data_IF_366206745055
#
_entry.id   IF_366206745055
#
_cell.length_a   1.000
_cell.length_b   1.000
_cell.length_c   1.000
_cell.angle_alpha   90.00
_cell.angle_beta   90.00
_cell.angle_gamma   90.00
#
_symmetry.space_group_name_H-M   'P 1'
#
loop_
_entity.id
_entity.type
_entity.pdbx_description
1 polymer ?
#
# COMPACT_ATOMS: atom_id res chain seq x y z
N UNK A 1 -28.64 10.77 -13.59
CA UNK A 1 -29.05 9.86 -12.34
C UNK A 1 -27.60 9.42 -12.13
N UNK A 2 -26.81 9.38 -10.95
CA UNK A 2 -25.94 8.63 -11.00
C UNK A 2 -26.17 6.80 -10.93
N UNK A 3 -25.23 6.06 -11.58
CA UNK A 3 -25.37 5.20 -12.03
C UNK A 3 -25.30 4.05 -10.73
N UNK A 4 -26.71 3.37 -10.31
CA UNK A 4 -26.97 2.53 -9.54
C UNK A 4 -25.70 1.56 -9.24
N UNK A 5 -25.22 1.20 -8.22
CA UNK A 5 -24.42 0.54 -7.64
C UNK A 5 -24.75 -1.17 -7.69
N UNK A 6 -24.62 -1.54 -9.32
CA UNK A 6 -25.12 -2.96 -9.25
C UNK A 6 -24.29 -3.73 -8.79
N UNK A 7 -24.30 -5.09 -9.13
CA UNK A 7 -23.15 -6.23 -8.86
C UNK A 7 -22.17 -6.62 -9.75
N UNK A 8 -22.76 -5.81 -11.07
CA UNK A 8 -20.93 -5.96 -11.34
C UNK A 8 -20.22 -4.87 -11.43
N UNK A 9 -20.53 -3.68 -11.16
CA UNK A 9 -19.67 -2.23 -10.62
C UNK A 9 -19.28 -2.66 -9.44
N UNK A 10 -20.27 -3.49 -8.36
CA UNK A 10 -19.50 -3.70 -7.74
C UNK A 10 -18.36 -4.64 -7.11
N UNK A 11 -18.59 -6.02 -8.09
CA UNK A 11 -17.54 -7.15 -8.15
C UNK A 11 -16.17 -6.47 -9.01
N UNK A 12 -16.26 -5.35 -10.38
CA UNK A 12 -15.47 -4.83 -10.19
C UNK A 12 -14.56 -4.07 -10.04
N UNK A 13 -15.59 -3.12 -8.91
CA UNK A 13 -14.42 -2.48 -7.85
C UNK A 13 -13.71 -2.77 -7.20
N UNK A 14 -14.32 -4.39 -6.23
CA UNK A 14 -13.87 -5.16 -5.60
C UNK A 14 -12.62 -5.45 -6.15
N UNK A 15 -12.39 -6.07 -7.44
CA UNK A 15 -11.52 -6.67 -8.25
C UNK A 15 -10.19 -5.48 -8.15
N UNK A 16 -10.70 -4.15 -8.43
CA UNK A 16 -9.60 -3.12 -8.74
C UNK A 16 -8.87 -3.16 -7.07
N UNK A 17 -9.78 -2.88 -6.27
CA UNK A 17 -9.44 -2.50 -4.98
C UNK A 17 -7.93 -3.61 -4.55
N UNK A 18 -8.58 -5.15 -4.76
CA UNK A 18 -7.33 -5.80 -4.39
C UNK A 18 -6.47 -5.89 -5.24
N UNK A 19 -6.52 -5.23 -6.89
CA UNK A 19 -5.33 -5.10 -7.96
C UNK A 19 -4.49 -4.41 -7.51
N UNK A 20 -5.22 -3.42 -6.98
CA UNK A 20 -4.30 -1.94 -6.23
C UNK A 20 -3.22 -2.38 -4.77
N UNK A 21 -3.96 -2.96 -4.07
CA UNK A 21 -3.14 -3.66 -2.77
C UNK A 21 -2.24 -4.74 -3.02
N UNK A 22 -2.67 -5.69 -4.15
CA UNK A 22 -1.11 -6.35 -4.55
C UNK A 22 -0.63 -5.94 -5.39
N UNK A 23 -0.72 -4.39 -6.41
CA UNK A 23 0.36 -3.61 -6.83
C UNK A 23 1.12 -3.22 -5.60
N UNK A 24 0.91 -3.05 -4.49
CA UNK A 24 1.62 -1.72 -3.66
C UNK A 24 3.03 -2.89 -2.83
N UNK A 25 2.56 -4.02 -2.74
CA UNK A 25 3.41 -4.98 -2.35
C UNK A 25 4.64 -5.62 -3.56
N UNK A 26 3.65 -5.69 -4.47
CA UNK A 26 4.38 -6.02 -6.05
C UNK A 26 5.46 -5.22 -6.70
N UNK A 27 4.89 -3.88 -6.51
CA UNK A 27 5.95 -2.82 -7.09
C UNK A 27 6.98 -2.43 -5.97
N UNK A 28 7.03 -2.82 -4.91
CA UNK A 28 7.89 -2.07 -3.28
C UNK A 28 9.26 -3.76 -4.05
N UNK A 29 8.67 -4.79 -4.39
CA UNK A 29 9.78 -5.70 -4.42
C UNK A 29 10.27 -6.04 -5.90
N UNK A 30 9.95 -5.24 -6.90
CA UNK A 30 9.94 -4.89 -7.99
C UNK A 30 11.21 -3.50 -8.47
N UNK A 31 10.77 -2.69 -7.24
CA UNK A 31 11.65 -1.39 -7.13
C UNK A 31 10.87 -0.84 -7.96
N UNK A 32 9.76 -0.82 -8.57
CA UNK A 32 9.34 0.11 -9.62
C UNK A 32 8.59 1.27 -9.04
N UNK A 33 9.15 2.50 -9.05
CA UNK A 33 8.82 3.98 -8.21
C UNK A 33 7.57 4.39 -9.25
N UNK A 34 8.09 4.24 -10.68
CA UNK A 34 6.49 4.33 -11.70
C UNK A 34 5.15 3.21 -11.38
N UNK A 35 5.50 2.34 -11.00
CA UNK A 35 4.33 1.13 -10.72
C UNK A 35 3.73 1.84 -9.37
N UNK A 36 4.25 2.33 -8.34
CA UNK A 36 3.95 2.32 -7.33
C UNK A 36 3.05 4.02 -7.58
N UNK A 37 3.71 5.05 -8.20
CA UNK A 37 2.99 6.33 -8.30
C UNK A 37 1.71 6.15 -9.41
N UNK A 38 2.11 5.24 -10.50
CA UNK A 38 0.90 5.03 -11.53
C UNK A 38 -0.69 4.13 -10.69
N UNK A 39 -0.07 3.34 -10.23
CA UNK A 39 -1.00 2.54 -10.44
C UNK A 39 -1.45 2.11 -8.49
N UNK A 40 -0.41 2.79 -7.81
CA UNK A 40 -0.59 2.31 -6.51
C UNK A 40 -1.28 3.53 -5.78
N UNK A 41 -0.21 4.60 -5.61
CA UNK A 41 -0.71 5.92 -4.64
C UNK A 41 -2.18 6.62 -5.06
N UNK A 42 -2.71 7.59 -4.19
CA UNK A 42 -3.44 8.40 -4.74
C UNK A 42 -2.18 9.50 -4.94
N UNK A 43 -2.72 10.93 -5.92
CA UNK A 43 -1.89 11.85 -5.62
C UNK A 43 -1.20 12.73 -4.40
N UNK A 44 -1.77 12.64 -3.36
CA UNK A 44 -2.00 13.18 -2.24
C UNK A 44 -1.86 12.05 -1.52
N UNK A 45 -1.21 11.59 -0.36
CA UNK A 45 -1.12 10.54 0.24
C UNK A 45 -0.87 10.94 2.20
N UNK A 46 -1.52 9.96 2.82
CA UNK A 46 -0.81 10.28 4.18
C UNK A 46 -0.38 8.84 4.68
N UNK A 47 0.70 8.87 5.17
CA UNK A 47 1.40 7.45 5.30
C UNK A 47 1.27 7.60 6.88
N UNK A 48 1.23 6.17 7.77
CA UNK A 48 1.32 6.08 9.14
C UNK A 48 2.06 4.60 9.45
N UNK A 49 3.26 5.19 9.75
CA UNK A 49 3.96 4.15 10.05
C UNK A 49 4.63 4.30 11.51
N UNK A 50 3.80 4.87 12.31
CA UNK A 50 3.63 5.28 13.97
C UNK A 50 3.61 4.26 14.55
N UNK A 51 3.46 2.98 14.21
CA UNK A 51 3.22 1.67 15.02
C UNK A 51 4.82 1.20 15.03
N UNK A 52 5.53 1.62 14.08
CA UNK A 52 6.64 0.69 13.61
C UNK A 52 7.83 1.50 13.68
N UNK A 53 7.74 3.14 13.91
CA UNK A 53 8.56 3.85 14.12
C UNK A 53 8.70 5.15 14.97
N UNK A 54 7.24 4.83 15.62
CA UNK A 54 6.92 6.36 16.11
C UNK A 54 6.91 7.06 15.71
N UNK A 55 6.47 8.36 16.28
CA UNK A 55 6.21 9.81 15.54
C UNK A 55 4.75 9.72 15.26
N UNK A 56 4.29 10.39 13.88
CA UNK A 56 3.28 10.81 13.89
C UNK A 56 3.19 10.67 11.75
N UNK A 57 1.77 10.71 11.71
CA UNK A 57 1.27 10.15 10.27
C UNK A 57 1.84 11.48 9.46
N UNK A 58 2.34 11.12 8.54
CA UNK A 58 2.94 12.04 7.40
C UNK A 58 2.06 12.07 5.88
N UNK A 59 1.80 13.50 5.75
CA UNK A 59 1.00 14.24 4.85
C UNK A 59 2.13 14.70 3.34
N UNK A 60 2.10 13.72 2.43
CA UNK A 60 3.00 14.56 1.08
C UNK A 60 2.10 13.57 -0.28
N UNK A 61 3.08 13.99 -0.83
CA UNK A 61 2.60 13.34 -2.26
C UNK A 61 2.94 11.92 -2.60
N UNK A 62 2.41 11.32 -3.90
CA UNK A 62 3.14 9.78 -4.24
C UNK A 62 4.18 10.00 -4.32
N UNK A 63 4.46 11.14 -5.30
CA UNK A 63 5.97 11.06 -6.15
C UNK A 63 7.05 11.39 -4.55
N UNK A 64 6.61 12.34 -4.27
CA UNK A 64 8.03 12.80 -2.84
C UNK A 64 8.24 11.24 -1.66
N UNK A 65 6.83 10.73 -1.40
CA UNK A 65 6.59 9.26 -0.78
C UNK A 65 7.79 8.63 -1.53
N UNK A 66 7.55 8.15 -2.31
CA UNK A 66 8.04 7.05 -3.52
C UNK A 66 9.55 7.53 -3.48
N UNK A 67 9.96 8.51 -3.80
CA UNK A 67 11.24 8.74 -3.84
C UNK A 67 11.98 8.61 -2.65
N UNK A 68 11.06 9.08 -1.45
CA UNK A 68 12.04 8.63 0.02
C UNK A 68 12.34 7.05 -0.01
N UNK A 69 11.52 6.69 -0.56
CA UNK A 69 11.56 4.98 -0.49
C UNK A 69 12.97 4.54 -1.33
N UNK A 70 13.11 4.76 -2.53
CA UNK A 70 14.53 4.55 -3.57
C UNK A 70 15.57 4.37 -2.47
N UNK A 71 16.11 5.11 -1.32
CA UNK A 71 17.49 4.47 -0.75
C UNK A 71 17.06 3.06 0.10
N UNK A 72 16.10 2.50 0.39
CA UNK A 72 15.54 2.15 1.14
C UNK A 72 15.37 0.38 -0.49
N UNK A 73 14.69 1.00 -1.33
CA UNK A 73 14.58 -0.19 -2.41
C UNK A 73 15.99 -0.62 -3.03
N UNK A 74 17.27 0.44 -3.27
CA UNK A 74 18.49 0.41 -3.62
C UNK A 74 19.21 -0.47 -2.49
N UNK A 75 19.22 -0.33 -1.36
CA UNK A 75 19.80 -0.91 -0.03
C UNK A 75 19.68 -2.10 0.54
N UNK A 76 18.43 -2.45 -0.70
CA UNK A 76 18.16 -3.81 -0.08
C UNK A 76 18.45 -4.99 -1.15
N UNK A 77 18.94 -6.01 -0.96
CA UNK A 77 19.45 -6.98 -2.20
C UNK A 77 18.04 -7.43 -2.82
N UNK A 78 17.32 -7.55 -1.87
CA UNK A 78 15.93 -8.12 -2.23
C UNK A 78 15.34 -8.03 -1.20
N UNK A 79 14.05 -8.33 -1.45
CA UNK A 79 12.92 -7.79 -0.67
C UNK A 79 11.73 -9.28 -0.83
N UNK A 80 10.85 -9.62 0.24
CA UNK A 80 9.36 -9.69 -0.66
C UNK A 80 8.30 -9.61 0.66
N UNK A 81 7.17 -9.22 -0.49
CA UNK A 81 6.18 -8.82 0.38
C UNK A 81 4.96 -9.09 0.58
N UNK A 82 4.24 -9.82 1.44
CA UNK A 82 3.06 -11.02 1.11
C UNK A 82 1.31 -10.04 1.49
N UNK A 83 0.80 -9.80 0.96
CA UNK A 83 -0.53 -9.30 1.28
C UNK A 83 -1.70 -10.18 1.44
N UNK A 84 -2.48 -10.71 2.57
CA UNK A 84 -3.15 -11.67 2.44
C UNK A 84 -4.43 -11.57 3.20
N UNK A 85 -5.48 -12.08 3.25
CA UNK A 85 -6.84 -11.78 3.84
C UNK A 85 -7.31 -10.69 3.79
N UNK A 86 -7.52 -10.32 2.83
CA UNK A 86 -7.77 -8.86 2.69
C UNK A 86 -9.61 -8.28 2.92
N UNK A 87 -9.89 -7.79 3.48
CA UNK A 87 -11.23 -7.12 3.27
C UNK A 87 -11.15 -6.16 2.88
N UNK A 88 -12.13 -6.00 2.26
CA UNK A 88 -12.49 -5.01 1.16
C UNK A 88 -14.12 -3.99 1.54
N UNK A 89 -14.28 -3.21 2.41
CA UNK A 89 -15.09 -2.40 2.71
C UNK A 89 -15.89 -1.61 1.61
N UNK A 90 -16.87 -2.16 1.19
CA UNK A 90 -17.41 -1.69 0.20
C UNK A 90 -19.01 -1.75 0.54
N UNK A 91 -20.21 -0.82 -0.02
CA UNK A 91 -21.73 -0.99 0.07
C UNK A 91 -22.36 -1.88 -0.35
N UNK A 92 -23.29 -2.99 0.12
CA UNK A 92 -23.73 -4.06 -0.40
C UNK A 92 -24.28 -3.70 -1.81
N UNK A 93 -24.32 -4.22 -3.03
CA UNK A 93 -25.30 -3.42 -4.17
C UNK A 93 -26.51 -4.15 -4.21
N UNK A 94 -27.16 -3.19 -3.08
CA UNK A 94 -28.96 -3.37 -3.27
C UNK A 94 -29.24 -2.03 -3.61
N UNK A 95 -30.58 -2.38 -3.81
CA UNK A 95 -31.54 -1.11 -4.45
C UNK A 95 -31.31 0.16 -3.73
N UNK A 96 -30.76 0.89 -4.84
CA UNK A 96 -30.78 2.74 -4.24
C UNK A 96 -29.00 2.89 -3.23
N UNK A 97 -28.67 2.01 -3.20
CA UNK A 97 -27.01 2.46 -3.05
C UNK A 97 -26.48 3.22 -4.48
N UNK A 98 -25.81 4.21 -3.30
CA UNK A 98 -24.96 5.24 -4.36
C UNK A 98 -23.33 4.53 -4.56
N UNK A 99 -22.67 4.33 -5.68
CA UNK A 99 -21.33 3.65 -5.91
C UNK A 99 -20.80 4.61 -4.94
N UNK A 100 -19.35 4.19 -4.60
CA UNK A 100 -18.78 4.91 -3.56
C UNK A 100 -17.94 5.03 -4.42
N UNK A 101 -17.48 6.31 -3.67
CA UNK A 101 -16.13 7.10 -4.42
C UNK A 101 -14.82 7.03 -3.20
N UNK A 102 -15.27 6.40 -1.82
CA UNK A 102 -13.82 5.92 -0.85
C UNK A 102 -14.20 4.68 -0.70
N UNK A 103 -13.20 3.35 -0.35
CA UNK A 103 -13.35 2.30 0.79
C UNK A 103 -11.95 2.00 1.30
N UNK A 104 -12.32 1.34 2.15
CA UNK A 104 -11.00 0.72 3.21
C UNK A 104 -10.88 -0.73 2.97
N UNK A 105 -9.95 -0.65 3.60
CA UNK A 105 -8.65 -2.09 3.41
C UNK A 105 -8.41 -2.62 4.57
N UNK A 106 -8.98 -3.62 5.20
CA UNK A 106 -8.01 -4.34 6.52
C UNK A 106 -7.33 -5.55 5.73
N UNK A 107 -6.07 -5.66 6.03
CA UNK A 107 -5.45 -7.04 5.27
C UNK A 107 -4.12 -7.34 6.02
N UNK A 108 -3.86 -8.74 6.28
CA UNK A 108 -2.58 -9.05 6.87
C UNK A 108 -1.25 -8.88 6.00
N UNK A 109 -0.14 -8.44 6.76
CA UNK A 109 0.68 -8.52 5.74
C UNK A 109 2.45 -8.79 6.36
N UNK A 110 3.15 -9.52 5.82
CA UNK A 110 4.80 -9.89 6.18
C UNK A 110 5.47 -9.21 5.15
N UNK A 111 6.52 -8.57 5.82
CA UNK A 111 7.68 -8.21 4.68
C UNK A 111 8.97 -9.02 5.28
N UNK A 112 9.83 -9.52 4.14
CA UNK A 112 11.15 -10.07 3.94
C UNK A 112 12.14 -9.16 3.67
N UNK A 113 12.99 -9.20 4.07
CA UNK A 113 14.09 -8.10 3.85
C UNK A 113 15.24 -8.87 3.89
N UNK A 114 16.12 -8.54 2.45
CA UNK A 114 17.64 -9.33 2.39
C UNK A 114 18.61 -8.54 2.17
N UNK A 115 19.79 -8.53 3.16
CA UNK A 115 20.85 -7.31 2.91
C UNK A 115 21.60 -8.41 3.53
N UNK A 116 22.55 -8.63 1.94
CA UNK A 116 23.86 -9.10 2.48
C UNK A 116 24.94 -9.18 3.27
N UNK A 117 24.98 -7.90 2.99
CA UNK A 117 26.20 -6.54 3.65
C UNK A 117 25.93 -6.66 4.81
N UNK A 118 24.75 -6.90 5.74
CA UNK A 118 24.71 -6.83 6.79
C UNK A 118 25.87 -6.76 7.62
N UNK A 119 25.56 -6.46 8.96
CA UNK A 119 26.98 -6.73 9.96
C UNK A 119 26.32 -8.15 10.50
N UNK A 120 25.03 -8.16 11.21
CA UNK A 120 25.04 -9.31 11.72
C UNK A 120 24.05 -10.33 10.60
N UNK A 121 22.97 -11.08 11.06
CA UNK A 121 22.35 -12.17 10.15
C UNK A 121 22.16 -11.12 8.81
N UNK A 122 21.78 -11.99 7.44
CA UNK A 122 21.65 -11.27 6.85
C UNK A 122 19.57 -10.63 6.49
N UNK A 123 19.25 -11.15 7.22
CA UNK A 123 17.49 -11.37 7.05
C UNK A 123 16.97 -10.59 8.33
N UNK A 124 16.09 -9.76 7.66
CA UNK A 124 14.74 -9.14 8.69
C UNK A 124 13.08 -9.40 8.30
N UNK A 125 12.36 -9.80 8.79
CA UNK A 125 11.16 -10.20 9.04
C UNK A 125 10.29 -9.35 9.82
N UNK A 126 9.52 -8.84 8.97
CA UNK A 126 7.94 -8.35 10.00
C UNK A 126 6.92 -8.88 9.70
N UNK A 127 6.09 -8.80 10.46
CA UNK A 127 4.68 -9.01 10.15
C UNK A 127 3.34 -8.21 10.89
N UNK A 128 2.15 -8.00 10.54
CA UNK A 128 1.73 -6.68 10.43
C UNK A 128 0.13 -6.79 10.40
N UNK A 129 -0.54 -5.56 9.83
CA UNK A 129 -1.45 -5.18 9.39
C UNK A 129 -1.49 -3.91 8.56
N UNK A 130 -1.92 -4.01 7.39
CA UNK A 130 -2.42 -2.75 6.78
C UNK A 130 -4.08 -2.30 7.04
N UNK A 131 -4.04 -0.93 7.53
CA UNK A 131 -4.96 -0.25 7.44
C UNK A 131 -5.24 0.92 6.02
N UNK A 132 -5.84 0.29 4.79
CA UNK A 132 -5.78 1.21 4.04
C UNK A 132 -6.72 2.20 3.57
N UNK A 133 -7.13 3.31 3.18
CA UNK A 133 -8.05 4.03 2.72
C UNK A 133 -7.61 4.19 0.90
N UNK A 134 -8.55 3.77 0.37
CA UNK A 134 -8.53 3.89 -1.09
C UNK A 134 -9.74 5.32 -1.61
N UNK A 135 -9.49 5.83 -2.46
CA UNK A 135 -10.20 6.67 -3.17
C UNK A 135 -10.53 6.90 -4.70
N UNK A 136 -11.16 6.99 -5.40
CA UNK A 136 -12.06 6.80 -6.59
C UNK A 136 -11.25 8.02 -7.79
N UNK A 137 -9.93 8.01 -8.80
CA UNK A 137 -9.68 8.73 -9.59
C UNK A 137 -10.86 8.71 -10.58
N UNK A 138 -11.74 9.43 -11.10
CA UNK A 138 -12.57 9.69 -11.79
C UNK A 138 -12.06 9.65 -13.28
N UNK A 139 -10.66 10.37 -13.53
CA UNK A 139 -10.39 10.30 -14.83
C UNK A 139 -9.23 9.38 -14.93
N UNK A 140 -9.42 8.39 -14.11
CA UNK A 140 -8.65 6.98 -14.87
C UNK A 140 -10.13 6.33 -15.41
N UNK A 141 -10.95 6.17 -14.82
CA UNK A 141 -12.02 5.48 -14.76
C UNK A 141 -12.79 5.92 -16.32
N UNK A 142 -12.81 7.23 -16.60
CA UNK A 142 -13.38 7.82 -18.11
C UNK A 142 -11.96 7.30 -18.71
N UNK A 143 -11.25 6.47 -18.72
CA UNK A 143 -10.00 5.95 -19.74
C UNK A 143 -10.40 4.44 -19.66
N UNK A 144 -11.33 4.05 -19.21
CA UNK A 144 -11.32 2.48 -18.86
C UNK A 144 -9.99 1.89 -18.06
N UNK A 145 -9.09 2.86 -17.29
CA UNK A 145 -8.01 2.41 -16.24
C UNK A 145 -8.85 1.72 -14.38
N UNK A 146 -7.84 1.28 -13.52
CA UNK A 146 -8.35 0.66 -12.73
C UNK A 146 -8.33 2.31 -12.09
N UNK A 147 -9.49 2.72 -11.47
CA UNK A 147 -9.59 3.88 -11.04
C UNK A 147 -9.13 4.33 -9.43
N UNK A 148 -9.04 3.28 -8.80
CA UNK A 148 -8.77 3.21 -7.35
C UNK A 148 -7.33 3.42 -7.30
N UNK A 149 -7.19 4.06 -6.24
CA UNK A 149 -5.57 4.78 -5.58
C UNK A 149 -5.51 4.52 -3.92
N UNK A 150 -4.71 4.34 -3.15
CA UNK A 150 -4.31 4.33 -1.77
C UNK A 150 -4.02 5.66 -1.50
N UNK A 151 -4.61 6.21 -0.57
CA UNK A 151 -4.86 7.51 -0.17
C UNK A 151 -4.47 7.66 1.32
N UNK A 152 -4.64 6.59 2.03
CA UNK A 152 -3.65 6.49 3.47
C UNK A 152 -3.45 5.08 3.37
N UNK A 153 -2.59 5.04 4.39
CA UNK A 153 -1.49 3.51 4.30
C UNK A 153 -1.20 3.57 5.69
N UNK A 154 -1.55 2.73 6.60
CA UNK A 154 -1.42 2.82 7.48
C UNK A 154 -0.94 1.61 8.24
N UNK A 155 0.16 1.49 8.46
CA UNK A 155 0.88 -0.39 9.26
C UNK A 155 0.94 -0.42 10.17
N UNK A 156 0.27 -1.34 11.21
CA UNK A 156 0.04 -1.86 12.57
C UNK A 156 1.18 -2.98 12.66
N UNK A 157 2.24 -2.79 13.38
CA UNK A 157 3.37 -3.81 13.55
C UNK A 157 2.74 -5.18 14.28
N UNK A 158 2.58 -5.97 13.97
CA UNK A 158 2.38 -7.36 15.25
C UNK A 158 3.68 -8.23 15.79
N UNK A 159 4.77 -8.22 14.65
CA UNK A 159 6.12 -8.93 15.46
C UNK A 159 7.06 -8.25 14.46
N UNK A 160 8.11 -8.48 14.57
CA UNK A 160 9.47 -9.27 14.28
C UNK A 160 10.07 -9.70 14.73
N UNK A 161 11.38 -10.14 13.48
CA UNK A 161 12.31 -11.06 14.03
C UNK A 161 13.16 -11.00 12.83
N UNK A 162 15.01 -11.67 13.17
CA UNK A 162 15.73 -10.81 12.28
C UNK A 162 16.82 -10.34 13.21
N UNK A 163 17.62 -9.28 11.89
CA UNK A 163 18.77 -8.50 12.52
C UNK A 163 18.31 -7.12 12.06
N UNK A 164 18.51 -6.33 12.83
CA UNK A 164 17.95 -4.74 12.78
C UNK A 164 19.23 -3.80 11.70
N UNK A 165 20.50 -4.58 11.62
CA UNK A 165 21.44 -3.72 11.06
C UNK A 165 21.10 -4.16 9.23
N UNK A 166 20.14 -4.97 9.01
CA UNK A 166 19.37 -5.00 7.86
C UNK A 166 18.05 -3.20 7.51
N UNK A 167 17.97 -3.08 8.44
CA UNK A 167 17.22 -2.22 8.59
C UNK A 167 18.00 -0.67 8.91
N UNK A 168 19.27 -0.80 8.66
CA UNK A 168 19.87 0.47 8.70
C UNK A 168 19.86 1.18 7.75
N UNK A 169 19.48 0.81 6.20
CA UNK A 169 19.32 1.09 5.36
C UNK A 169 18.01 2.60 5.59
N UNK A 170 16.88 2.31 6.50
CA UNK A 170 15.91 3.12 6.84
C UNK A 170 16.13 4.66 7.54
N UNK A 171 17.44 4.78 7.70
CA UNK A 171 17.58 5.76 8.32
C UNK A 171 17.59 6.91 7.49
N UNK A 172 16.28 7.47 7.81
CA UNK A 172 15.83 8.92 7.02
C UNK A 172 14.43 8.65 6.52
N UNK A 173 13.95 7.82 6.31
CA UNK A 173 12.54 7.79 5.54
C UNK A 173 11.55 8.25 6.29
N UNK A 174 10.70 9.21 5.81
CA UNK A 174 9.77 10.23 6.05
C UNK A 174 10.17 11.01 7.34
N UNK A 175 11.24 11.64 7.29
CA UNK A 175 11.63 12.77 8.06
C UNK A 175 12.04 13.76 7.30
#
# INVERSE_FOLDING_TARGET
MAAQYDILTYLLDKQNIHDTVARLTLNLDLKSSEGLIKDVYAPDVVIDYTSMFGGKPMETTSEAWVKSLEPMMDGLDSTQHVVTNEVIELPQPINGVVRPDKAKVVAQVNGHMLRRAARGKPLMHNGGRYHLELVRLLELEKKGENPWRIKVQATVLGWEDGSSDVMAVFSGIGH
#
